data_IF_240175287705
#
_entry.id   IF_240175287705
#
_cell.length_a   1.000
_cell.length_b   1.000
_cell.length_c   1.000
_cell.angle_alpha   90.00
_cell.angle_beta   90.00
_cell.angle_gamma   90.00
#
_symmetry.space_group_name_H-M   'P 1'
#
loop_
_entity.id
_entity.type
_entity.pdbx_description
1 polymer ?
#
# COMPACT_ATOMS: atom_id res chain seq x y z
N UNK A 1 18.97 -19.85 -13.12
CA UNK A 1 17.86 -19.12 -13.90
C UNK A 1 17.78 -17.77 -14.45
N UNK A 2 18.54 -17.00 -14.24
CA UNK A 2 19.13 -15.61 -15.14
C UNK A 2 19.57 -16.08 -15.98
N UNK A 3 20.54 -16.71 -16.59
CA UNK A 3 21.70 -17.62 -17.57
C UNK A 3 20.35 -18.15 -19.00
N UNK A 4 19.38 -19.07 -18.16
CA UNK A 4 18.36 -19.43 -19.22
C UNK A 4 17.42 -18.36 -19.94
N UNK A 5 17.05 -17.17 -19.18
CA UNK A 5 16.19 -16.59 -19.71
C UNK A 5 16.78 -15.47 -21.12
N UNK A 6 17.70 -15.30 -20.71
CA UNK A 6 18.66 -14.09 -21.53
C UNK A 6 19.28 -15.12 -23.04
N UNK A 7 19.16 -16.48 -23.05
CA UNK A 7 19.16 -17.28 -24.24
C UNK A 7 18.42 -17.05 -25.24
N UNK A 8 16.86 -16.93 -25.08
CA UNK A 8 15.47 -16.94 -25.99
C UNK A 8 15.53 -15.44 -26.64
N UNK A 9 15.81 -14.33 -26.63
CA UNK A 9 15.58 -12.85 -26.73
C UNK A 9 16.80 -11.92 -27.43
N UNK A 10 17.33 -12.72 -28.09
CA UNK A 10 18.61 -11.61 -28.59
C UNK A 10 17.95 -10.45 -29.76
N UNK A 11 17.84 -9.21 -29.16
CA UNK A 11 17.20 -7.72 -29.72
C UNK A 11 16.10 -7.29 -28.87
N UNK A 12 15.51 -8.36 -27.88
CA UNK A 12 14.85 -7.20 -27.03
C UNK A 12 15.04 -6.23 -26.00
N UNK A 13 14.89 -5.12 -26.53
CA UNK A 13 14.95 -3.82 -24.96
C UNK A 13 14.79 -4.23 -23.75
N UNK A 14 15.45 -3.86 -22.76
CA UNK A 14 15.47 -3.60 -21.33
C UNK A 14 13.96 -3.04 -21.00
N UNK A 15 12.90 -3.70 -20.34
CA UNK A 15 11.84 -2.75 -19.81
C UNK A 15 12.17 -1.13 -19.38
N UNK A 16 11.44 -0.32 -19.98
CA UNK A 16 12.07 0.97 -19.60
C UNK A 16 11.22 1.36 -18.14
N UNK A 17 10.53 0.77 -17.46
CA UNK A 17 10.03 0.92 -16.13
C UNK A 17 11.26 0.43 -15.00
N UNK A 18 11.26 -0.53 -15.06
CA UNK A 18 12.53 -1.32 -14.10
C UNK A 18 14.05 -1.80 -14.41
N UNK A 19 13.76 -1.75 -15.54
CA UNK A 19 14.97 -1.86 -16.59
C UNK A 19 16.00 -3.44 -15.78
N UNK A 20 15.19 -4.22 -15.22
CA UNK A 20 15.70 -6.11 -14.74
C UNK A 20 15.30 -6.98 -15.51
N UNK A 21 14.35 -6.55 -16.78
CA UNK A 21 14.08 -7.79 -17.49
C UNK A 21 13.53 -6.88 -18.76
N UNK A 22 13.59 -7.88 -19.82
CA UNK A 22 13.24 -8.01 -21.22
C UNK A 22 11.99 -7.43 -21.63
N UNK A 23 11.74 -6.37 -22.30
CA UNK A 23 10.83 -6.12 -22.66
C UNK A 23 9.77 -7.15 -23.19
N UNK A 24 8.43 -7.36 -22.93
CA UNK A 24 8.01 -8.60 -23.81
C UNK A 24 6.62 -7.35 -24.29
N UNK A 25 6.19 -6.26 -23.76
CA UNK A 25 4.66 -6.15 -24.04
C UNK A 25 5.22 -4.49 -24.29
N UNK A 26 3.88 -3.73 -24.80
CA UNK A 26 3.55 -2.26 -24.83
C UNK A 26 2.82 -1.55 -24.00
N UNK A 27 2.78 -0.68 -23.21
CA UNK A 27 1.84 0.09 -22.60
C UNK A 27 0.80 0.75 -23.55
N UNK A 28 0.00 1.43 -23.03
CA UNK A 28 -1.28 2.33 -23.63
C UNK A 28 -0.90 3.60 -24.59
N UNK A 29 0.81 4.10 -23.70
CA UNK A 29 1.79 5.42 -24.30
C UNK A 29 2.79 4.57 -25.19
N UNK A 30 2.79 3.85 -25.43
CA UNK A 30 3.55 3.20 -26.29
C UNK A 30 5.01 2.82 -25.07
N UNK A 31 4.99 2.92 -24.37
CA UNK A 31 6.36 2.11 -23.37
C UNK A 31 6.61 1.01 -23.35
N UNK A 32 7.40 0.39 -23.39
CA UNK A 32 8.20 -1.17 -23.69
C UNK A 32 8.17 -1.70 -22.34
N UNK A 33 7.01 -2.21 -21.78
CA UNK A 33 7.47 -2.59 -20.35
C UNK A 33 7.83 -4.29 -20.17
N UNK A 34 7.73 -5.02 -19.30
CA UNK A 34 7.62 -6.36 -18.94
C UNK A 34 7.23 -6.90 -18.27
N UNK A 35 6.34 -8.37 -18.46
CA UNK A 35 5.49 -8.85 -18.15
C UNK A 35 4.95 -8.53 -16.54
N UNK A 36 6.39 -8.30 -15.30
CA UNK A 36 6.36 -7.96 -14.08
C UNK A 36 5.70 -6.87 -13.62
N UNK A 37 6.20 -5.59 -14.36
CA UNK A 37 5.66 -4.30 -14.08
C UNK A 37 4.30 -4.35 -15.06
N UNK A 38 3.79 -4.68 -16.10
CA UNK A 38 2.38 -4.83 -16.30
C UNK A 38 1.31 -5.54 -15.25
N UNK A 39 2.03 -6.61 -14.78
CA UNK A 39 1.14 -7.05 -13.67
C UNK A 39 0.84 -6.43 -12.32
N UNK A 40 1.86 -5.45 -11.82
CA UNK A 40 2.11 -4.51 -11.01
C UNK A 40 1.56 -3.51 -10.62
N UNK A 41 1.12 -2.92 -12.50
CA UNK A 41 0.24 -2.33 -12.73
C UNK A 41 -1.14 -2.45 -12.73
N UNK A 42 -1.83 -3.74 -12.97
CA UNK A 42 -2.85 -3.72 -12.53
C UNK A 42 -3.31 -4.57 -10.93
N UNK A 43 -2.34 -5.11 -10.60
CA UNK A 43 -2.11 -4.99 -8.75
C UNK A 43 -2.50 -3.89 -8.62
N UNK A 44 -1.79 -2.46 -8.58
CA UNK A 44 -1.71 -1.53 -8.14
C UNK A 44 -3.15 -0.08 -8.26
N UNK A 45 -3.68 -0.93 -9.48
CA UNK A 45 -4.85 -0.14 -9.75
C UNK A 45 -6.23 -0.98 -9.01
N UNK A 46 -5.70 -2.24 -8.82
CA UNK A 46 -6.68 -2.86 -8.05
C UNK A 46 -6.87 -2.49 -6.11
N UNK A 47 -5.81 -2.77 -6.28
CA UNK A 47 -5.51 -2.37 -4.79
C UNK A 47 -6.23 -1.12 -3.95
N UNK A 48 -6.26 -0.05 -4.00
CA UNK A 48 -7.13 1.11 -3.53
C UNK A 48 -8.31 0.56 -3.26
N UNK A 49 -9.39 -0.36 -4.46
CA UNK A 49 -10.18 -0.65 -3.70
C UNK A 49 -10.68 -2.02 -3.48
N UNK A 50 -9.61 -2.47 -2.88
CA UNK A 50 -9.55 -4.24 -2.44
C UNK A 50 -9.52 -3.78 -0.82
N UNK A 51 -10.77 -4.63 -0.19
CA UNK A 51 -10.90 -4.90 0.86
C UNK A 51 -10.27 -6.15 1.52
N UNK A 52 -10.69 -7.41 0.62
CA UNK A 52 -10.37 -8.64 1.09
C UNK A 52 -8.41 -9.08 0.20
N UNK A 53 -7.94 -10.01 0.49
CA UNK A 53 -6.90 -10.47 -0.11
C UNK A 53 -7.42 -11.80 0.28
N UNK A 54 -7.75 -12.47 -0.53
CA UNK A 54 -7.76 -14.10 -0.75
C UNK A 54 -6.43 -14.96 -0.84
N UNK A 55 -5.97 -15.64 -0.08
CA UNK A 55 -4.63 -16.38 -0.15
C UNK A 55 -5.33 -18.01 -0.76
N UNK A 56 -4.82 -18.46 -1.62
CA UNK A 56 -4.71 -19.81 -1.99
C UNK A 56 -3.49 -20.48 -2.26
N UNK A 57 -3.77 -22.08 -2.60
CA UNK A 57 -2.74 -22.73 -3.10
C UNK A 57 -3.48 -23.57 -4.27
N UNK A 58 -2.97 -23.71 -5.44
CA UNK A 58 -3.13 -25.12 -6.13
C UNK A 58 -2.53 -25.53 -7.09
N UNK A 59 -2.19 -26.78 -7.92
CA UNK A 59 -1.73 -27.60 -9.09
C UNK A 59 -1.60 -26.34 -10.03
N UNK A 60 -0.50 -26.70 -10.72
CA UNK A 60 -0.17 -25.56 -12.14
C UNK A 60 -0.96 -25.98 -12.99
N UNK A 61 -1.35 -27.23 -13.36
CA UNK A 61 -2.18 -27.43 -13.84
C UNK A 61 -3.93 -26.70 -14.35
N UNK A 62 -4.23 -26.46 -12.81
CA UNK A 62 -5.32 -26.07 -12.52
C UNK A 62 -5.65 -24.61 -12.40
N UNK A 63 -4.12 -23.92 -12.40
CA UNK A 63 -4.30 -23.09 -12.36
C UNK A 63 -5.36 -21.88 -12.96
N UNK A 64 -5.24 -22.40 -14.18
CA UNK A 64 -6.43 -21.74 -15.55
C UNK A 64 -7.71 -21.75 -15.22
N UNK A 65 -8.07 -22.53 -13.76
CA UNK A 65 -9.75 -22.42 -13.83
C UNK A 65 -9.79 -21.54 -12.49
N UNK A 66 -8.78 -20.88 -12.04
CA UNK A 66 -8.85 -20.11 -11.16
C UNK A 66 -8.85 -18.75 -10.80
N UNK A 67 -9.66 -18.29 -10.77
CA UNK A 67 -9.90 -16.50 -10.68
C UNK A 67 -8.18 -16.07 -9.98
N UNK A 68 -7.82 -15.31 -10.21
CA UNK A 68 -7.18 -14.77 -9.44
C UNK A 68 -6.02 -13.81 -9.64
N UNK A 69 -5.42 -12.61 -8.98
CA UNK A 69 -4.61 -11.37 -9.50
C UNK A 69 -3.00 -11.59 -9.24
N UNK A 70 -2.43 -12.40 -8.44
CA UNK A 70 -1.33 -12.58 -8.14
C UNK A 70 -1.01 -14.02 -8.24
N UNK A 71 -0.06 -14.83 -8.73
CA UNK A 71 0.93 -16.10 -8.73
C UNK A 71 2.30 -16.15 -8.50
N UNK A 72 2.67 -17.03 -7.49
CA UNK A 72 4.12 -17.20 -6.62
C UNK A 72 4.19 -18.40 -7.19
N UNK A 73 5.48 -18.76 -7.60
CA UNK A 73 6.38 -20.45 -7.75
C UNK A 73 5.33 -21.51 -8.98
N UNK A 74 5.26 -20.56 -9.56
CA UNK A 74 3.79 -20.69 -10.90
C UNK A 74 5.11 -21.19 -12.08
N UNK A 75 6.34 -21.90 -11.64
CA UNK A 75 6.90 -22.46 -12.51
C UNK A 75 6.88 -23.47 -12.72
N UNK A 76 6.92 -23.85 -14.82
CA UNK A 76 6.50 -25.28 -15.42
C UNK A 76 6.92 -26.31 -14.99
N UNK A 77 8.45 -26.27 -14.15
CA UNK A 77 9.35 -27.32 -13.31
C UNK A 77 9.42 -27.30 -12.01
N UNK A 78 8.60 -26.37 -11.28
CA UNK A 78 8.16 -27.08 -10.10
C UNK A 78 6.79 -27.44 -9.91
N UNK A 79 7.50 -29.07 -8.89
CA UNK A 79 6.83 -30.02 -8.22
C UNK A 79 5.67 -29.89 -7.48
N UNK A 80 5.60 -28.90 -7.21
CA UNK A 80 5.10 -28.48 -5.99
C UNK A 80 3.83 -27.16 -5.80
N UNK A 81 2.76 -27.10 -5.39
CA UNK A 81 1.90 -26.45 -5.55
C UNK A 81 2.46 -25.06 -5.61
N UNK A 82 1.38 -24.36 -6.96
CA UNK A 82 1.73 -22.81 -6.80
C UNK A 82 0.75 -22.31 -5.51
N UNK A 83 1.04 -21.07 -5.43
CA UNK A 83 -0.01 -20.40 -4.29
C UNK A 83 0.19 -18.67 -5.41
N UNK A 84 -0.81 -18.55 -4.91
CA UNK A 84 -1.69 -17.30 -5.20
C UNK A 84 -2.93 -16.48 -4.78
N UNK A 85 -2.87 -15.05 -5.00
CA UNK A 85 -3.38 -14.24 -4.18
C UNK A 85 -4.51 -13.39 -5.14
N UNK A 86 -5.75 -13.57 -4.49
CA UNK A 86 -7.20 -12.83 -5.31
C UNK A 86 -6.93 -11.14 -4.25
N UNK A 87 -7.40 -10.35 -5.21
CA UNK A 87 -7.94 -8.65 -4.68
C UNK A 87 -9.22 -8.99 -4.85
N UNK A 88 -10.11 -9.02 -4.07
CA UNK A 88 -11.66 -8.38 -3.25
C UNK A 88 -11.62 -7.24 -2.93
N UNK A 89 -12.66 -6.46 -3.86
CA UNK A 89 -13.40 -5.78 -3.92
C UNK A 89 -14.57 -5.51 -2.76
N UNK A 90 -15.05 -4.69 -2.20
CA UNK A 90 -15.87 -4.44 -0.96
C UNK A 90 -17.54 -4.79 -1.97
N UNK A 91 -17.87 -4.77 -3.31
CA UNK A 91 -18.81 -5.22 -3.92
C UNK A 91 -19.04 -6.79 -4.46
N UNK A 92 -17.73 -7.26 -4.00
CA UNK A 92 -18.07 -8.97 -4.65
C UNK A 92 -18.00 -9.66 -3.65
N UNK A 93 -18.73 -10.96 -3.97
CA UNK A 93 -18.94 -11.76 -2.65
C UNK A 93 -17.71 -12.65 -2.37
N UNK A 94 -17.42 -12.33 -1.03
CA UNK A 94 -16.38 -13.44 -0.84
C UNK A 94 -16.26 -15.07 -0.96
N UNK A 95 -14.99 -15.59 -1.04
CA UNK A 95 -14.80 -16.71 -1.81
C UNK A 95 -15.45 -17.73 -0.26
N UNK A 96 -16.07 -18.82 -1.20
CA UNK A 96 -16.19 -19.95 -0.04
C UNK A 96 -15.53 -20.85 0.24
N UNK A 97 -15.42 -21.59 0.68
CA UNK A 97 -14.46 -22.76 1.46
C UNK A 97 -14.17 -24.05 -0.17
N UNK A 98 -13.45 -23.33 -0.67
CA UNK A 98 -13.08 -24.52 -1.99
C UNK A 98 -11.92 -25.43 -1.49
N UNK A 99 -11.29 -26.09 -2.07
CA UNK A 99 -9.74 -26.74 -2.40
C UNK A 99 -8.94 -25.85 -2.18
N UNK A 100 -9.24 -24.40 -2.28
CA UNK A 100 -7.96 -23.71 -3.12
C UNK A 100 -7.70 -22.53 -2.17
N UNK A 101 -8.35 -21.64 -1.34
CA UNK A 101 -8.45 -20.72 -0.48
C UNK A 101 -7.93 -21.08 0.55
N UNK A 102 -6.99 -20.70 1.32
CA UNK A 102 -6.96 -21.21 2.57
C UNK A 102 -6.69 -20.21 3.83
N UNK A 103 -7.17 -18.89 3.20
CA UNK A 103 -6.31 -17.62 4.49
C UNK A 103 -7.15 -16.55 3.89
N UNK A 104 -7.75 -15.81 4.51
CA UNK A 104 -8.68 -14.26 4.33
C UNK A 104 -8.00 -13.17 4.59
N UNK A 105 -7.36 -11.85 4.51
CA UNK A 105 -7.00 -10.65 5.34
C UNK A 105 -7.89 -10.08 4.78
N UNK A 106 -8.26 -9.07 5.73
CA UNK A 106 -9.23 -8.08 6.08
C UNK A 106 -8.55 -6.75 6.04
N UNK A 107 -8.02 -5.75 5.45
CA UNK A 107 -7.59 -5.01 5.05
C UNK A 107 -8.27 -3.67 5.91
N UNK A 108 -9.37 -3.44 5.69
CA UNK A 108 -10.38 -2.03 6.36
C UNK A 108 -11.12 -2.63 6.82
N UNK A 109 -11.40 -2.03 8.21
CA UNK A 109 -12.59 -1.98 9.32
C UNK A 109 -14.08 -1.27 9.06
N UNK A 110 -14.73 -1.15 7.98
CA UNK A 110 -15.73 -0.92 7.62
C UNK A 110 -16.80 -0.67 8.77
N UNK A 111 -17.14 0.69 9.58
CA UNK A 111 -18.23 0.62 10.53
C UNK A 111 -19.05 0.17 9.80
N UNK A 112 -19.77 0.03 8.48
CA UNK A 112 -21.25 0.12 8.19
C UNK A 112 -21.82 -1.24 8.54
N UNK A 113 -22.50 -1.54 9.10
CA UNK A 113 -24.11 -3.25 9.10
C UNK A 113 -23.71 -3.80 8.16
N UNK A 114 -22.87 -5.05 8.01
CA UNK A 114 -22.82 -5.55 7.29
C UNK A 114 -23.86 -6.20 7.22
N UNK A 115 -24.46 -6.93 5.82
CA UNK A 115 -25.10 -8.05 5.48
C UNK A 115 -23.78 -9.28 6.12
N UNK A 116 -24.18 -9.93 6.90
CA UNK A 116 -23.65 -11.43 7.56
C UNK A 116 -23.08 -12.24 6.09
N UNK A 117 -21.93 -11.48 5.49
CA UNK A 117 -20.86 -12.58 4.57
C UNK A 117 -20.92 -13.92 5.24
N UNK A 118 -21.38 -14.50 5.00
CA UNK A 118 -20.63 -15.85 6.02
C UNK A 118 -19.82 -16.84 4.75
N UNK A 119 -18.59 -16.65 5.24
CA UNK A 119 -17.37 -17.46 4.85
C UNK A 119 -16.65 -18.68 6.23
N UNK A 120 -16.73 -19.92 5.92
CA UNK A 120 -16.12 -20.48 6.60
C UNK A 120 -14.65 -20.34 6.95
N UNK A 121 -13.92 -19.69 6.23
CA UNK A 121 -12.31 -19.21 5.95
C UNK A 121 -12.41 -17.99 7.16
N UNK A 122 -11.14 -18.71 8.39
CA UNK A 122 -10.69 -17.71 9.45
C UNK A 122 -10.53 -16.45 8.57
N UNK A 123 -11.07 -15.58 9.01
CA UNK A 123 -11.22 -13.70 8.71
C UNK A 123 -9.49 -13.58 9.57
N UNK A 124 -8.46 -13.04 8.95
CA UNK A 124 -7.59 -12.32 10.47
C UNK A 124 -7.64 -10.60 9.56
N UNK A 125 -7.62 -9.92 10.74
CA UNK A 125 -7.89 -8.12 10.61
C UNK A 125 -6.32 -8.18 10.14
N UNK A 126 -5.92 -7.54 9.31
CA UNK A 126 -4.50 -6.62 9.03
C UNK A 126 -4.43 -5.63 8.58
N UNK A 127 -3.86 -4.80 10.03
CA UNK A 127 -3.64 -3.11 9.59
C UNK A 127 -2.65 -2.69 8.66
N UNK A 128 -3.07 -2.26 7.50
CA UNK A 128 -1.93 -1.92 6.25
C UNK A 128 -2.06 -0.34 6.08
N UNK A 129 -1.12 0.32 6.07
CA UNK A 129 -1.27 1.68 5.88
C UNK A 129 -1.14 1.28 3.85
N UNK A 130 -2.03 1.82 3.07
CA UNK A 130 -2.33 1.80 1.87
C UNK A 130 -2.99 2.80 1.57
N UNK A 131 -3.26 4.16 2.61
CA UNK A 131 -4.18 5.58 1.89
C UNK A 131 -3.40 5.67 0.53
N UNK A 132 -3.90 5.86 -0.49
CA UNK A 132 -3.44 6.27 -1.37
C UNK A 132 -4.58 7.79 -1.80
N UNK A 133 -4.69 9.09 -2.51
CA UNK A 133 -5.08 10.19 -2.88
C UNK A 133 -5.94 9.65 -4.28
N UNK A 134 -7.30 9.43 -4.09
CA UNK A 134 -8.22 9.26 -5.05
C UNK A 134 -8.72 10.50 -5.74
N UNK A 135 -9.15 10.62 -7.51
CA UNK A 135 -9.95 11.63 -8.13
C UNK A 135 -11.11 12.18 -6.76
N UNK A 136 -11.55 11.28 -6.71
CA UNK A 136 -13.53 11.61 -6.16
C UNK A 136 -13.20 11.92 -4.73
N UNK A 137 -11.97 11.88 -3.85
CA UNK A 137 -11.47 12.35 -2.37
C UNK A 137 -11.19 13.95 -3.18
N UNK A 138 -10.99 14.28 -3.85
CA UNK A 138 -10.74 15.91 -3.86
C UNK A 138 -11.92 16.73 -4.17
N UNK A 139 -11.97 17.78 -3.00
CA UNK A 139 -13.26 18.81 -3.37
C UNK A 139 -13.09 19.45 -4.83
N UNK A 140 -14.67 19.73 -4.77
CA UNK A 140 -14.89 20.47 -5.95
C UNK A 140 -13.60 21.74 -6.58
N UNK A 141 -13.67 21.90 -5.46
CA UNK A 141 -12.67 23.54 -5.84
C UNK A 141 -11.29 22.91 -6.27
N UNK A 142 -11.00 21.49 -6.12
CA UNK A 142 -9.28 21.34 -6.16
C UNK A 142 -9.19 20.67 -6.79
N UNK A 143 -10.36 20.03 -7.78
CA UNK A 143 -10.21 19.23 -8.92
C UNK A 143 -10.14 20.75 -10.54
N UNK A 144 -10.28 21.60 -10.03
CA UNK A 144 -10.39 23.12 -11.13
C UNK A 144 -8.88 23.40 -11.04
N UNK A 145 -8.23 22.96 -10.04
CA UNK A 145 -6.52 23.03 -9.87
C UNK A 145 -5.49 22.01 -10.68
N UNK A 146 -6.56 20.88 -11.47
CA UNK A 146 -5.83 20.25 -12.09
C UNK A 146 -6.19 19.63 -13.28
N UNK A 147 -5.95 20.75 -14.37
CA UNK A 147 -6.23 20.87 -15.54
C UNK A 147 -6.11 20.37 -16.75
N UNK A 148 -4.59 19.29 -16.84
CA UNK A 148 -3.97 18.56 -17.58
C UNK A 148 -3.94 16.96 -17.46
N UNK A 149 -4.79 16.58 -16.58
CA UNK A 149 -4.55 15.40 -16.13
C UNK A 149 -5.97 14.48 -16.99
N UNK A 150 -5.42 13.54 -17.83
CA UNK A 150 -6.20 13.18 -19.41
C UNK A 150 -7.19 11.64 -18.78
N UNK A 151 -6.82 11.24 -17.51
CA UNK A 151 -7.78 10.34 -17.22
C UNK A 151 -8.44 10.92 -16.01
N UNK A 152 -9.49 11.75 -16.29
CA UNK A 152 -10.44 11.80 -15.15
C UNK A 152 -11.36 10.87 -14.68
N UNK A 153 -11.29 9.48 -14.58
CA UNK A 153 -11.85 9.19 -13.83
C UNK A 153 -12.10 8.77 -12.37
N UNK A 154 -13.37 9.32 -11.52
CA UNK A 154 -13.28 9.18 -10.07
C UNK A 154 -12.65 8.63 -9.27
N UNK A 155 -12.18 7.16 -10.09
CA UNK A 155 -11.48 6.09 -8.81
C UNK A 155 -10.08 6.01 -9.40
N UNK A 156 -9.89 6.85 -10.35
CA UNK A 156 -8.33 7.17 -10.34
C UNK A 156 -7.28 7.67 -9.24
N UNK A 157 -6.16 6.55 -9.21
CA UNK A 157 -5.03 7.62 -8.16
C UNK A 157 -4.44 8.58 -8.74
N UNK A 158 -4.32 9.78 -8.43
CA UNK A 158 -3.46 10.90 -8.26
C UNK A 158 -2.50 10.97 -9.26
N UNK A 159 -2.27 11.56 -10.26
CA UNK A 159 -0.60 11.31 -10.40
C UNK A 159 0.41 12.26 -9.17
N UNK A 160 1.85 11.95 -9.38
CA UNK A 160 2.90 13.36 -9.35
C UNK A 160 2.56 14.46 -9.48
N UNK A 161 2.15 14.14 -10.95
CA UNK A 161 1.93 15.73 -11.06
C UNK A 161 0.91 16.51 -10.92
N UNK A 162 -0.19 16.02 -10.34
CA UNK A 162 -1.65 16.45 -9.85
C UNK A 162 -1.07 16.09 -8.12
N UNK A 163 -0.56 15.62 -7.50
CA UNK A 163 0.01 15.80 -6.26
C UNK A 163 0.53 17.32 -6.26
N UNK A 164 1.71 17.60 -6.57
CA UNK A 164 2.58 18.58 -7.33
C UNK A 164 1.63 19.89 -7.83
N UNK A 165 0.72 19.92 -8.36
CA UNK A 165 -0.31 20.89 -8.41
C UNK A 165 -1.34 21.57 -7.18
N UNK A 166 -1.40 20.31 -6.30
CA UNK A 166 -2.12 20.82 -5.85
C UNK A 166 -1.60 21.92 -3.89
N UNK A 167 -0.44 21.47 -4.29
CA UNK A 167 0.88 22.52 -3.55
C UNK A 167 0.29 24.05 -4.13
N UNK A 168 -1.00 24.28 -4.84
CA UNK A 168 -1.28 25.72 -5.16
C UNK A 168 -2.27 25.96 -4.83
N UNK A 169 -2.71 27.17 -3.97
CA UNK A 169 -3.82 27.30 -3.32
C UNK A 169 -3.76 28.88 -3.68
N UNK A 170 -5.40 29.39 -4.14
CA UNK A 170 -6.11 30.63 -4.51
C UNK A 170 -6.13 31.89 -3.28
N UNK A 171 -5.32 32.97 -3.27
CA UNK A 171 -5.13 34.12 -2.72
C UNK A 171 -6.65 35.03 -2.66
N UNK A 172 -7.08 35.90 -1.81
CA UNK A 172 -8.22 36.89 -2.07
C UNK A 172 -8.35 37.40 -3.16
N UNK A 173 -7.55 37.31 -4.04
CA UNK A 173 -7.54 38.10 -5.33
C UNK A 173 -7.51 37.14 -6.45
N UNK A 174 -7.80 35.98 -6.33
CA UNK A 174 -8.52 34.82 -6.86
C UNK A 174 -6.93 34.52 -8.20
N UNK A 175 -5.66 34.57 -7.12
CA UNK A 175 -4.51 34.99 -8.12
C UNK A 175 -3.96 33.32 -7.28
N UNK A 176 -3.73 32.46 -8.22
CA UNK A 176 -2.83 31.12 -7.82
C UNK A 176 -1.20 31.18 -7.30
N UNK A 177 -1.03 30.90 -5.83
CA UNK A 177 -0.18 31.21 -5.07
C UNK A 177 0.34 29.38 -4.83
N UNK A 178 1.75 29.99 -4.45
CA UNK A 178 2.33 28.33 -4.57
C UNK A 178 3.21 27.65 -5.46
N UNK A 179 4.67 27.09 -4.70
CA UNK A 179 5.07 26.53 -6.48
C UNK A 179 4.73 25.01 -6.08
N UNK A 180 4.67 24.39 -7.60
CA UNK A 180 4.32 23.12 -7.62
C UNK A 180 5.26 21.97 -7.68
N UNK A 181 5.35 21.41 -6.33
CA UNK A 181 6.29 20.61 -6.24
C UNK A 181 5.82 19.61 -4.93
N UNK A 182 6.71 18.40 -5.26
CA UNK A 182 6.33 17.21 -3.85
C UNK A 182 7.34 17.36 -2.86
N UNK A 183 6.65 17.07 -1.81
CA UNK A 183 7.26 16.72 -0.68
C UNK A 183 7.63 15.17 -0.42
N UNK A 184 8.54 14.39 -0.11
CA UNK A 184 8.95 12.93 0.50
C UNK A 184 8.94 13.52 1.42
N UNK A 185 8.36 12.56 2.39
CA UNK A 185 8.77 12.36 3.76
C UNK A 185 9.40 10.70 4.13
N UNK A 186 10.45 10.67 4.39
CA UNK A 186 11.09 9.31 5.02
C UNK A 186 11.41 9.46 6.46
N UNK A 187 10.66 8.51 7.26
CA UNK A 187 11.13 8.73 8.36
C UNK A 187 11.26 7.11 9.27
N UNK A 188 12.26 7.61 10.20
CA UNK A 188 12.56 6.06 10.66
C UNK A 188 12.96 6.63 12.40
N UNK A 189 12.36 5.00 13.38
CA UNK A 189 12.51 5.38 15.16
C UNK A 189 13.95 5.41 14.96
N UNK A 190 14.30 6.11 15.79
CA UNK A 190 15.84 6.27 16.22
C UNK A 190 16.59 4.96 17.28
N UNK A 191 17.04 4.29 16.98
CA UNK A 191 17.91 3.20 17.80
C UNK A 191 16.48 1.91 18.60
N UNK A 192 15.63 1.95 17.80
CA UNK A 192 14.37 0.91 17.88
C UNK A 192 15.24 -0.48 18.64
N UNK A 193 16.18 -0.98 18.02
CA UNK A 193 16.56 -2.14 18.89
C UNK A 193 17.70 -1.98 19.75
N UNK A 194 17.70 -0.96 20.09
CA UNK A 194 18.66 -0.83 21.78
C UNK A 194 17.38 -0.46 22.32
N UNK A 195 16.02 0.09 21.87
CA UNK A 195 14.93 0.36 22.90
C UNK A 195 14.63 -1.21 23.34
N UNK A 196 14.56 -2.31 22.43
CA UNK A 196 13.63 -3.51 22.48
C UNK A 196 15.05 -4.21 23.10
N UNK A 197 16.34 -4.06 23.32
CA UNK A 197 17.36 -5.36 23.93
C UNK A 197 17.47 -4.50 25.64
N UNK A 198 17.76 -3.18 25.38
CA UNK A 198 18.09 -2.50 26.62
C UNK A 198 16.95 -1.58 27.86
N UNK A 199 15.86 -0.95 26.68
CA UNK A 199 15.04 -0.38 27.65
C UNK A 199 14.11 -0.98 27.94
N UNK A 200 14.09 -1.95 27.93
CA UNK A 200 12.95 -3.09 28.39
C UNK A 200 13.43 -3.52 30.24
N UNK A 201 14.70 -3.45 30.52
CA UNK A 201 15.40 -3.65 31.66
C UNK A 201 15.15 -4.94 32.29
N UNK A 202 15.51 -5.44 33.62
CA UNK A 202 15.56 -6.71 33.86
C UNK A 202 14.37 -8.08 33.40
N UNK A 203 13.66 -7.26 32.99
CA UNK A 203 12.17 -8.00 32.58
C UNK A 203 11.85 -8.09 31.32
N UNK A 204 12.70 -8.44 30.52
CA UNK A 204 12.40 -8.65 28.97
C UNK A 204 12.17 -9.76 28.82
N UNK A 205 10.39 -9.85 29.02
CA UNK A 205 9.57 -11.18 28.60
C UNK A 205 9.35 -11.39 27.11
N UNK A 206 8.96 -12.37 26.44
CA UNK A 206 8.37 -12.62 25.03
C UNK A 206 7.28 -11.65 25.11
N UNK A 207 6.47 -11.79 26.02
CA UNK A 207 5.06 -11.24 25.96
C UNK A 207 5.56 -9.63 25.84
N UNK A 208 6.46 -8.69 26.44
CA UNK A 208 6.70 -7.58 26.70
C UNK A 208 7.35 -7.18 25.21
N UNK A 209 7.98 -7.83 24.85
CA UNK A 209 8.68 -7.81 23.67
C UNK A 209 7.31 -7.90 22.28
N UNK A 210 6.64 -8.73 22.39
CA UNK A 210 5.42 -8.89 20.96
C UNK A 210 4.75 -7.76 21.87
N UNK A 211 3.97 -7.33 22.62
CA UNK A 211 3.20 -5.71 22.76
C UNK A 211 3.99 -5.03 22.29
N UNK A 212 5.28 -4.77 22.63
CA UNK A 212 5.84 -3.34 22.31
C UNK A 212 5.90 -3.45 20.87
N UNK A 213 6.70 -4.38 19.96
CA UNK A 213 6.36 -4.29 18.76
C UNK A 213 4.95 -4.35 17.62
N UNK A 214 4.10 -4.97 18.46
CA UNK A 214 2.59 -5.01 18.01
C UNK A 214 1.95 -3.12 18.02
N UNK A 215 2.33 -2.52 19.02
CA UNK A 215 1.72 -0.92 19.43
C UNK A 215 2.64 -0.34 18.35
N UNK A 216 4.15 -1.00 18.42
CA UNK A 216 5.07 0.61 17.34
C UNK A 216 4.38 0.18 15.72
N UNK A 217 3.94 -1.62 15.56
CA UNK A 217 3.50 -1.42 14.25
C UNK A 217 2.36 -1.18 14.38
N UNK A 218 0.95 -1.24 15.45
CA UNK A 218 -0.44 -0.70 14.96
C UNK A 218 -0.01 1.16 14.88
N UNK A 219 1.08 1.99 15.49
CA UNK A 219 0.69 3.43 15.32
C UNK A 219 1.23 3.69 13.71
N UNK A 220 2.06 2.60 13.00
CA UNK A 220 2.66 2.86 11.69
C UNK A 220 1.69 2.43 10.75
N UNK A 221 1.21 1.68 11.20
CA UNK A 221 -0.01 0.55 9.72
C UNK A 221 -1.53 1.28 10.16
N UNK A 222 -1.52 1.93 11.45
CA UNK A 222 -3.27 1.81 11.65
C UNK A 222 -3.48 3.50 12.01
N UNK A 223 -2.85 4.26 12.92
CA UNK A 223 -2.84 5.92 13.09
C UNK A 223 -2.38 6.10 12.05
N UNK A 224 -1.18 5.97 11.60
CA UNK A 224 -0.88 6.83 10.39
C UNK A 224 -1.68 7.13 8.88
N UNK A 225 -2.44 5.78 8.84
CA UNK A 225 -3.24 5.38 7.81
C UNK A 225 -4.64 6.18 7.88
N UNK A 226 -5.27 6.23 9.32
CA UNK A 226 -6.22 6.84 9.46
C UNK A 226 -6.10 8.32 10.13
N UNK A 227 -4.80 8.86 10.09
CA UNK A 227 -5.05 10.39 9.82
C UNK A 227 -4.71 10.73 8.64
N UNK A 228 -3.88 10.27 7.38
CA UNK A 228 -4.34 10.66 6.29
C UNK A 228 -5.21 10.74 5.57
N UNK A 229 -6.50 9.42 5.67
CA UNK A 229 -7.31 8.97 5.00
C UNK A 229 -8.48 10.64 5.56
N UNK A 230 -8.26 11.23 6.55
CA UNK A 230 -9.70 11.78 6.96
C UNK A 230 -8.64 13.27 6.97
N UNK A 231 -7.86 13.31 7.41
CA UNK A 231 -6.93 14.76 7.03
C UNK A 231 -6.28 15.29 6.39
N UNK A 232 -5.13 13.79 5.69
CA UNK A 232 -4.57 14.46 4.72
C UNK A 232 -4.56 13.80 3.39
N UNK A 233 -5.92 14.05 2.87
CA UNK A 233 -6.06 12.77 1.80
C UNK A 233 -5.29 13.06 0.72
N UNK A 234 -4.68 13.99 0.38
CA UNK A 234 -3.69 14.34 -0.73
C UNK A 234 -2.12 13.75 -0.75
N UNK A 235 -2.17 12.94 0.54
CA UNK A 235 -0.95 12.16 0.72
C UNK A 235 -0.78 11.02 0.36
N UNK A 236 0.31 10.12 -0.41
CA UNK A 236 0.00 9.02 -1.11
C UNK A 236 1.16 8.29 -0.26
N UNK A 237 0.97 7.04 0.46
CA UNK A 237 1.58 5.99 0.79
C UNK A 237 2.54 4.86 0.08
N UNK A 238 3.72 5.18 0.11
CA UNK A 238 4.18 4.46 -0.58
C UNK A 238 4.53 2.88 0.44
N UNK A 239 5.10 3.30 1.67
CA UNK A 239 5.14 2.55 2.57
C UNK A 239 4.82 2.96 3.58
N UNK A 240 4.03 2.19 4.97
CA UNK A 240 4.49 2.05 6.18
C UNK A 240 4.05 1.18 7.03
N UNK A 241 4.84 1.10 7.94
CA UNK A 241 4.69 -0.36 8.82
C UNK A 241 5.64 -0.62 9.69
N UNK A 242 6.35 -1.48 10.91
CA UNK A 242 7.31 -1.58 12.15
C UNK A 242 7.48 -0.25 11.99
N UNK A 243 8.55 0.43 11.61
CA UNK A 243 9.57 1.65 12.15
C UNK A 243 9.84 2.64 11.02
N UNK A 244 9.92 1.83 9.70
CA UNK A 244 9.76 2.94 8.80
C UNK A 244 8.63 3.70 7.94
N UNK A 245 8.69 4.96 7.32
CA UNK A 245 7.51 5.36 6.73
C UNK A 245 8.37 6.14 5.58
N UNK A 246 7.46 5.82 4.60
CA UNK A 246 7.17 6.65 3.48
C UNK A 246 6.59 6.86 2.73
N UNK A 247 6.84 8.43 2.65
CA UNK A 247 5.01 9.20 2.36
C UNK A 247 5.46 10.17 1.05
N UNK A 248 4.44 10.76 -0.07
CA UNK A 248 4.59 11.80 -1.03
C UNK A 248 3.42 12.59 -1.27
N UNK A 249 3.44 13.80 -1.59
CA UNK A 249 2.44 14.21 -1.40
C UNK A 249 2.38 15.82 -1.70
N UNK A 250 1.76 16.36 -1.57
CA UNK A 250 2.32 18.31 -1.63
C UNK A 250 2.65 18.81 -0.58
N UNK A 251 3.98 19.21 -1.11
CA UNK A 251 5.06 19.85 0.04
C UNK A 251 4.51 20.69 1.12
N UNK A 252 3.49 21.53 1.03
CA UNK A 252 3.24 21.89 2.68
C UNK A 252 2.89 20.99 3.27
N UNK A 253 2.01 20.00 2.50
CA UNK A 253 1.11 19.22 3.57
C UNK A 253 1.79 18.12 3.98
N UNK A 254 3.05 17.61 3.76
CA UNK A 254 4.08 16.68 3.95
C UNK A 254 4.47 17.52 5.03
N UNK A 255 5.26 18.72 5.06
CA UNK A 255 5.69 19.67 6.48
C UNK A 255 4.84 20.20 7.77
N UNK A 256 3.20 20.13 7.18
CA UNK A 256 2.26 19.87 8.39
C UNK A 256 2.24 18.63 8.94
N UNK A 257 2.05 17.65 8.26
CA UNK A 257 1.63 16.10 8.52
C UNK A 257 3.09 15.60 9.56
N UNK A 258 4.06 15.94 9.00
CA UNK A 258 5.90 15.26 9.39
C UNK A 258 5.73 15.78 11.12
N UNK A 259 5.30 17.38 11.10
CA UNK A 259 5.35 18.05 12.75
C UNK A 259 3.99 17.26 13.66
N UNK A 260 3.09 16.93 12.95
CA UNK A 260 1.90 16.14 13.75
C UNK A 260 2.10 14.93 14.18
N UNK A 261 2.60 13.95 13.37
CA UNK A 261 3.73 12.59 12.97
C UNK A 261 4.50 12.47 14.23
N UNK A 262 5.20 13.16 14.46
CA UNK A 262 6.53 13.33 16.00
C UNK A 262 5.45 13.79 17.06
N UNK A 263 4.97 14.79 16.88
CA UNK A 263 3.89 15.24 18.16
C UNK A 263 3.13 14.09 18.89
N UNK A 264 2.44 13.14 17.50
CA UNK A 264 1.59 12.03 18.27
C UNK A 264 2.77 11.29 18.40
N UNK A 265 3.89 10.85 17.46
CA UNK A 265 4.57 9.59 18.15
C UNK A 265 5.06 9.71 19.54
N UNK A 266 5.51 10.83 19.78
CA UNK A 266 5.99 11.13 20.92
C UNK A 266 5.13 11.11 22.11
N UNK A 267 3.90 11.43 21.89
CA UNK A 267 3.03 11.53 23.21
C UNK A 267 2.98 9.53 23.30
N UNK A 268 2.45 9.56 22.24
CA UNK A 268 2.07 7.64 22.00
C UNK A 268 3.05 6.71 22.76
N UNK A 269 4.35 7.23 22.51
CA UNK A 269 5.81 6.36 23.18
C UNK A 269 5.49 6.37 24.52
N UNK A 270 5.25 7.79 25.25
CA UNK A 270 5.65 8.19 26.26
C UNK A 270 4.32 7.38 27.42
N UNK A 271 3.22 7.19 26.74
CA UNK A 271 2.25 5.99 27.19
C UNK A 271 2.35 4.95 27.12
N UNK A 272 3.35 4.31 25.93
CA UNK A 272 3.69 3.18 26.34
C UNK A 272 4.52 3.22 27.03
N UNK A 273 5.39 3.46 27.50
CA UNK A 273 7.03 3.72 28.35
C UNK A 273 6.29 3.23 29.77
N UNK A 274 4.92 4.21 30.20
CA UNK A 274 3.85 4.05 31.42
C UNK A 274 3.43 2.79 31.69
N UNK A 275 2.65 2.26 30.72
CA UNK A 275 1.72 0.99 30.69
C UNK A 275 3.37 -0.33 30.29
N UNK A 276 4.12 0.24 29.93
CA UNK A 276 5.44 -1.13 30.14
C UNK A 276 6.74 -1.44 30.87
N UNK A 277 5.66 -0.66 32.20
CA UNK A 277 6.67 -0.38 33.38
C UNK A 277 6.15 -0.84 34.54
N UNK A 278 4.76 -0.62 34.64
CA UNK A 278 3.69 -1.45 35.26
C UNK A 278 3.73 -3.40 35.55
#
# INVERSE_FOLDING_TARGET
>A
QYEAYNQEKEGAKDCQICHCFPADRKDRDGTKICSQCAEDKKVGQKLPKTEYIAFGKAKIDQLDKIKRDITFFDSKNNKYDAYFAKLISRDNSLPQINNHYYLLYRLYDSNEEKKEEVTNLGIINKFFANHVPLYKDLGHDRRELVEDDQEKNSDSILTFGTLAALSQWENKENKRKGVKRLGLLKADIDRLGLILNRGLRKDVTVSRYLTMSRMIDLFFAGWVEETLSIKYKEIYTVFSGGDDLFLVGPWEKIIEFSKELYENFRSFTIEIANHSLE
#
